data_IF_338604875361
#
_entry.id   IF_338604875361
#
_cell.length_a   1.000
_cell.length_b   1.000
_cell.length_c   1.000
_cell.angle_alpha   90.00
_cell.angle_beta   90.00
_cell.angle_gamma   90.00
#
_symmetry.space_group_name_H-M   'P 1'
#
loop_
_entity.id
_entity.type
_entity.pdbx_description
1 polymer ?
#
# COMPACT_ATOMS: atom_id res chain seq x y z
N UNK A 1 7.72 28.17 -27.43
CA UNK A 1 7.33 28.10 -25.93
C UNK A 1 8.48 27.84 -25.05
N UNK A 2 8.51 29.08 -23.72
CA UNK A 2 9.91 29.52 -23.25
C UNK A 2 9.66 28.40 -22.03
N UNK A 3 11.17 28.02 -21.25
CA UNK A 3 10.76 27.06 -20.54
C UNK A 3 9.94 27.17 -19.34
N UNK A 4 9.69 28.56 -19.18
CA UNK A 4 8.66 29.01 -18.19
C UNK A 4 7.09 28.44 -18.43
N UNK A 5 6.70 28.03 -19.38
CA UNK A 5 5.57 27.68 -20.08
C UNK A 5 5.61 26.39 -19.79
N UNK A 6 6.48 25.83 -20.25
CA UNK A 6 6.92 24.09 -20.42
C UNK A 6 6.84 23.48 -18.83
N UNK A 7 7.44 24.80 -17.72
CA UNK A 7 7.28 24.15 -16.54
C UNK A 7 5.91 24.09 -16.10
N UNK A 8 5.25 25.51 -16.36
CA UNK A 8 4.03 25.53 -15.59
C UNK A 8 3.07 23.88 -16.04
N UNK A 9 3.25 23.95 -17.24
CA UNK A 9 2.09 22.92 -17.82
C UNK A 9 2.51 21.56 -17.35
N UNK A 10 3.94 21.43 -17.10
CA UNK A 10 4.62 20.15 -16.21
C UNK A 10 3.54 20.49 -15.03
N UNK A 11 4.04 20.98 -14.12
CA UNK A 11 3.86 21.52 -12.68
C UNK A 11 2.13 21.05 -13.00
N UNK A 12 0.96 21.52 -13.92
CA UNK A 12 -0.67 21.36 -13.68
C UNK A 12 -0.93 19.79 -13.93
N UNK A 13 0.10 19.03 -15.01
CA UNK A 13 0.01 17.81 -15.02
C UNK A 13 0.09 17.03 -14.27
N UNK A 14 1.35 17.12 -13.56
CA UNK A 14 1.33 15.86 -12.81
C UNK A 14 0.56 16.39 -11.52
N UNK A 15 0.73 17.24 -10.94
CA UNK A 15 -0.83 17.34 -9.85
C UNK A 15 -2.00 17.90 -9.86
N UNK A 16 -2.52 17.82 -11.24
CA UNK A 16 -3.83 17.13 -12.51
C UNK A 16 -3.70 15.16 -11.88
N UNK A 17 -2.36 14.49 -11.89
CA UNK A 17 -2.55 13.53 -12.16
C UNK A 17 -3.03 12.57 -10.57
N UNK A 18 -2.33 13.77 -9.62
CA UNK A 18 -2.40 13.30 -8.17
C UNK A 18 -3.82 13.70 -7.76
N UNK A 19 -4.36 14.71 -8.13
CA UNK A 19 -5.44 15.15 -7.92
C UNK A 19 -6.59 13.79 -8.07
N UNK A 20 -6.30 13.67 -9.73
CA UNK A 20 -7.81 12.44 -9.95
C UNK A 20 -7.50 11.16 -9.41
N UNK A 21 -6.45 10.54 -8.90
CA UNK A 21 -5.85 9.71 -8.18
C UNK A 21 -6.15 10.05 -6.61
N UNK A 22 -6.00 11.09 -6.18
CA UNK A 22 -6.41 11.18 -5.00
C UNK A 22 -7.82 11.21 -4.61
N UNK A 23 -8.73 11.39 -5.73
CA UNK A 23 -9.78 11.44 -6.11
C UNK A 23 -10.73 10.10 -5.96
N UNK A 24 -9.75 9.63 -6.64
CA UNK A 24 -10.12 7.67 -7.04
C UNK A 24 -9.63 6.86 -5.52
N UNK A 25 -8.93 7.38 -4.34
CA UNK A 25 -8.53 7.04 -3.11
C UNK A 25 -9.66 7.13 -2.60
N UNK A 26 -9.84 8.44 -2.60
CA UNK A 26 -11.00 9.26 -1.24
C UNK A 26 -12.47 7.98 -1.75
N UNK A 27 -12.79 7.89 -3.10
CA UNK A 27 -14.03 7.11 -3.53
C UNK A 27 -13.70 5.96 -2.96
N UNK A 28 -13.12 5.13 -2.95
CA UNK A 28 -12.53 3.86 -2.68
C UNK A 28 -12.38 3.55 -1.15
N UNK A 29 -11.83 4.93 0.12
CA UNK A 29 -12.18 4.73 0.87
C UNK A 29 -13.45 4.94 1.45
N UNK A 30 -14.45 5.64 0.83
CA UNK A 30 -16.04 6.21 1.05
C UNK A 30 -16.57 5.14 0.89
N UNK A 31 -16.45 3.95 -0.16
CA UNK A 31 -17.32 3.32 -0.61
C UNK A 31 -17.23 1.56 0.59
N UNK A 32 -15.56 1.27 0.96
CA UNK A 32 -15.14 0.49 1.72
C UNK A 32 -15.84 0.93 3.07
N UNK A 33 -16.25 1.76 3.58
CA UNK A 33 -17.01 2.29 4.60
C UNK A 33 -18.35 2.23 4.52
N UNK A 34 -19.12 2.64 3.63
CA UNK A 34 -20.49 2.15 2.81
C UNK A 34 -20.91 1.07 3.11
N UNK A 35 -19.88 0.34 2.28
CA UNK A 35 -19.95 -0.94 1.98
C UNK A 35 -20.27 -1.81 3.51
N UNK A 36 -19.26 -1.55 4.22
CA UNK A 36 -19.10 -2.09 5.31
C UNK A 36 -20.16 -1.97 6.67
N UNK A 37 -20.90 -0.41 6.30
CA UNK A 37 -21.90 0.08 7.19
C UNK A 37 -23.13 -0.99 6.63
N UNK A 38 -23.70 -1.39 5.89
CA UNK A 38 -24.64 -1.79 5.31
C UNK A 38 -24.66 -2.88 5.81
N UNK A 39 -23.61 -3.86 6.04
CA UNK A 39 -22.87 -5.19 6.37
C UNK A 39 -22.85 -5.01 7.98
N UNK A 40 -22.47 -3.88 8.45
CA UNK A 40 -22.93 -3.68 9.93
C UNK A 40 -24.57 -3.48 10.24
N UNK A 41 -25.24 -2.67 9.87
CA UNK A 41 -26.75 -3.01 9.97
C UNK A 41 -27.31 -4.27 9.69
N UNK A 42 -26.63 -4.63 8.80
CA UNK A 42 -27.84 -6.53 8.61
C UNK A 42 -27.02 -7.49 9.82
N UNK A 43 -25.75 -6.95 10.39
CA UNK A 43 -25.09 -7.94 11.55
C UNK A 43 -25.25 -7.57 12.81
N UNK A 44 -25.80 -6.14 13.10
CA UNK A 44 -26.03 -5.62 14.41
C UNK A 44 -26.99 -5.91 15.34
N UNK A 45 -27.45 -7.51 14.59
CA UNK A 45 -28.12 -8.68 15.70
C UNK A 45 -27.22 -9.66 16.43
N UNK A 46 -25.79 -9.50 16.18
CA UNK A 46 -24.79 -10.78 16.30
C UNK A 46 -24.03 -10.27 17.41
N UNK A 47 -24.14 -10.42 18.56
CA UNK A 47 -23.53 -10.02 20.11
C UNK A 47 -21.40 -10.58 19.93
N UNK A 48 -21.38 -10.86 18.74
CA UNK A 48 -20.00 -11.10 18.43
C UNK A 48 -19.39 -10.61 17.06
N UNK A 49 -18.60 -9.37 17.33
CA UNK A 49 -18.00 -8.64 15.97
C UNK A 49 -16.66 -9.18 15.85
N UNK A 50 -16.59 -9.80 15.00
CA UNK A 50 -15.23 -10.54 14.49
C UNK A 50 -14.20 -9.44 14.28
N UNK A 51 -12.88 -9.57 15.24
CA UNK A 51 -11.79 -8.68 15.00
C UNK A 51 -11.65 -8.41 13.40
N UNK A 52 -11.74 -8.93 12.70
CA UNK A 52 -11.39 -8.48 11.26
C UNK A 52 -12.29 -7.11 10.70
N UNK A 53 -13.36 -6.75 11.44
CA UNK A 53 -14.20 -6.19 11.04
C UNK A 53 -14.05 -4.59 11.68
N UNK A 54 -13.24 -4.73 12.63
CA UNK A 54 -12.20 -3.70 12.90
C UNK A 54 -11.32 -3.24 12.00
N UNK A 55 -10.34 -3.70 11.37
CA UNK A 55 -9.61 -3.54 10.44
C UNK A 55 -10.00 -3.18 8.94
N UNK A 56 -11.16 -3.83 8.64
CA UNK A 56 -11.50 -3.00 7.37
C UNK A 56 -11.93 -1.56 7.37
N UNK A 57 -12.49 -1.40 8.38
CA UNK A 57 -13.15 0.45 9.27
C UNK A 57 -11.48 0.81 8.77
N UNK A 58 -10.61 0.41 9.88
CA UNK A 58 -9.57 0.83 10.29
C UNK A 58 -8.70 1.29 8.40
N UNK A 59 -8.67 0.63 7.72
CA UNK A 59 -8.50 0.83 6.27
C UNK A 59 -9.07 1.86 5.39
N UNK A 60 -10.19 1.76 5.65
CA UNK A 60 -10.95 2.33 5.25
C UNK A 60 -11.04 4.05 5.63
N UNK A 61 -10.56 4.37 7.06
CA UNK A 61 -10.20 5.76 7.47
C UNK A 61 -8.93 6.25 6.73
N UNK A 62 -7.88 5.24 6.70
CA UNK A 62 -6.45 5.23 6.28
C UNK A 62 -6.71 5.89 5.22
N UNK A 63 -6.95 5.27 3.93
CA UNK A 63 -7.55 5.55 2.58
C UNK A 63 -8.09 6.99 2.32
N UNK A 64 -9.19 7.51 3.31
CA UNK A 64 -10.07 8.55 3.10
C UNK A 64 -8.72 9.69 3.55
N UNK A 65 -8.15 9.33 4.77
CA UNK A 65 -7.41 10.18 4.95
C UNK A 65 -5.89 10.94 4.20
N UNK A 66 -5.73 9.44 3.52
CA UNK A 66 -4.71 9.89 2.28
C UNK A 66 -5.37 10.45 1.40
N UNK A 67 -6.73 9.69 0.61
CA UNK A 67 -7.26 10.61 -0.07
C UNK A 67 -7.53 12.27 0.23
N UNK A 68 -7.84 12.38 0.98
CA UNK A 68 -7.66 13.93 1.52
C UNK A 68 -6.67 15.04 1.65
N UNK A 69 -6.19 14.32 1.72
CA UNK A 69 -4.20 14.64 1.90
C UNK A 69 -3.75 15.10 0.15
N UNK A 70 -3.77 14.10 -0.69
CA UNK A 70 -3.78 14.04 -2.02
C UNK A 70 -4.72 14.76 -3.02
N UNK A 71 -6.12 14.70 -2.40
CA UNK A 71 -7.04 15.63 -3.30
C UNK A 71 -6.48 17.50 -3.19
N UNK A 72 -6.15 17.65 -1.21
CA UNK A 72 -5.75 18.99 -1.25
C UNK A 72 -3.93 19.63 -1.65
N UNK A 73 -3.43 18.64 -1.88
CA UNK A 73 -2.18 18.75 -2.14
C UNK A 73 -2.53 18.73 -3.95
N UNK A 74 -2.98 18.04 -5.00
CA UNK A 74 -3.10 18.19 -6.53
C UNK A 74 -4.24 19.40 -6.60
N UNK A 75 -4.59 19.62 -5.71
CA UNK A 75 -6.02 20.77 -5.92
C UNK A 75 -5.14 22.25 -5.91
N UNK A 76 -4.40 22.16 -4.91
CA UNK A 76 -3.35 23.37 -4.42
C UNK A 76 -2.23 23.41 -5.03
N UNK A 77 -1.80 22.62 -5.74
CA UNK A 77 -0.28 22.74 -7.50
C UNK A 77 -0.93 22.95 -8.45
N UNK A 78 -2.60 22.34 -8.71
CA UNK A 78 -3.03 22.28 -10.00
C UNK A 78 -3.88 23.83 -10.08
N UNK A 79 -4.27 24.48 -9.46
CA UNK A 79 -4.81 25.76 -8.96
C UNK A 79 -3.90 26.33 -8.69
N UNK A 80 -3.01 26.61 -8.17
CA UNK A 80 -1.64 27.30 -8.09
C UNK A 80 -0.71 27.89 -9.25
N UNK A 81 -0.51 26.68 -9.62
CA UNK A 81 0.28 26.74 -11.19
C UNK A 81 -0.79 27.41 -12.01
N UNK A 82 -2.34 27.19 -11.93
CA UNK A 82 -3.32 28.08 -13.60
C UNK A 82 -3.34 29.66 -13.05
N UNK A 83 -3.52 29.77 -11.84
CA UNK A 83 -3.86 31.13 -11.18
C UNK A 83 -2.57 32.12 -10.99
N UNK A 84 -1.33 31.72 -11.05
CA UNK A 84 0.19 31.77 -10.67
C UNK A 84 -0.44 32.82 -9.10
N UNK A 85 -0.65 32.06 -8.60
CA UNK A 85 -1.23 32.70 -7.11
C UNK A 85 -0.13 32.60 -5.89
N UNK A 86 0.45 33.90 -6.17
CA UNK A 86 1.76 33.39 -4.77
C UNK A 86 1.63 32.78 -3.42
N UNK A 87 -0.02 33.13 -2.99
CA UNK A 87 -0.36 32.14 -1.72
C UNK A 87 -0.89 30.59 -1.79
N UNK A 88 -0.86 30.23 -2.86
CA UNK A 88 -1.78 28.70 -2.89
C UNK A 88 -0.14 28.35 -3.61
N UNK A 89 0.82 28.60 -4.12
CA UNK A 89 1.95 28.38 -4.43
C UNK A 89 2.63 28.20 -2.89
N UNK A 90 2.86 29.06 -2.08
CA UNK A 90 3.41 29.22 -0.97
C UNK A 90 2.72 27.78 -0.27
N UNK A 91 1.71 27.90 0.06
CA UNK A 91 1.00 26.72 0.70
C UNK A 91 1.34 25.29 0.49
N UNK A 92 1.20 25.11 -0.85
CA UNK A 92 1.56 24.09 -1.57
C UNK A 92 3.18 23.42 -1.13
N UNK A 93 4.32 24.84 -1.19
CA UNK A 93 5.15 24.06 -0.73
C UNK A 93 5.45 24.24 0.46
N UNK A 94 4.55 24.79 1.16
CA UNK A 94 4.89 24.25 2.95
C UNK A 94 4.70 22.92 3.33
N UNK A 95 3.37 22.28 2.53
CA UNK A 95 2.44 21.15 2.94
C UNK A 95 4.07 19.87 2.29
N UNK A 96 4.08 20.34 1.11
CA UNK A 96 5.10 19.33 0.84
C UNK A 96 6.59 19.57 1.09
N UNK A 97 6.97 20.22 1.70
CA UNK A 97 7.82 20.51 2.34
C UNK A 97 7.82 19.75 3.94
N UNK A 98 6.77 19.82 4.59
CA UNK A 98 6.55 18.95 5.57
C UNK A 98 6.67 17.60 5.70
N UNK A 99 6.03 17.41 4.68
CA UNK A 99 5.88 15.71 4.44
C UNK A 99 7.05 15.37 4.35
N UNK A 100 7.93 15.97 3.25
CA UNK A 100 9.41 15.60 3.41
C UNK A 100 10.44 15.58 4.25
N UNK A 101 10.05 16.58 5.07
CA UNK A 101 10.76 16.47 6.26
C UNK A 101 10.57 14.85 7.42
N UNK A 102 8.75 14.88 7.13
CA UNK A 102 8.80 14.06 7.76
C UNK A 102 9.39 12.03 7.18
N UNK A 103 9.00 12.72 5.70
CA UNK A 103 9.62 11.38 4.94
C UNK A 103 10.84 10.61 5.54
N UNK A 104 11.84 12.10 5.31
CA UNK A 104 13.34 12.14 6.10
C UNK A 104 13.67 11.50 7.32
N UNK A 105 12.81 11.59 8.33
CA UNK A 105 12.70 12.37 9.08
C UNK A 105 12.16 10.20 10.05
N UNK A 106 11.26 9.77 9.14
CA UNK A 106 11.05 8.22 9.33
C UNK A 106 12.13 7.60 8.63
N UNK A 107 13.20 7.92 7.88
CA UNK A 107 13.98 7.03 7.14
C UNK A 107 14.68 6.90 8.15
N UNK A 108 15.37 7.82 8.64
CA UNK A 108 16.13 8.27 9.41
C UNK A 108 15.96 7.26 10.81
N UNK A 109 14.85 7.32 11.27
CA UNK A 109 14.26 6.28 12.07
C UNK A 109 14.48 5.10 12.26
N UNK A 110 14.11 4.50 11.11
CA UNK A 110 14.10 3.20 10.75
C UNK A 110 15.63 2.79 10.33
N UNK A 111 16.29 3.68 9.65
CA UNK A 111 17.91 3.23 9.59
C UNK A 111 18.47 2.97 10.78
N UNK A 112 18.28 3.96 12.30
CA UNK A 112 19.23 3.77 13.06
C UNK A 112 18.55 3.22 14.13
N UNK A 113 17.13 2.68 14.44
CA UNK A 113 16.68 2.44 15.40
C UNK A 113 15.84 0.50 14.42
N UNK A 114 16.90 0.11 14.28
CA UNK A 114 17.05 -0.79 13.41
C UNK A 114 15.65 -2.29 14.31
N UNK A 115 15.74 -2.34 15.55
CA UNK A 115 14.82 -3.41 16.36
C UNK A 115 13.55 -2.73 16.39
N UNK A 116 12.97 -1.54 15.84
CA UNK A 116 12.01 -1.09 15.96
C UNK A 116 10.90 -0.97 14.64
N UNK A 117 12.43 -0.64 13.43
CA UNK A 117 11.80 -1.19 12.25
C UNK A 117 11.32 -2.55 12.03
N UNK A 118 12.12 -3.43 13.20
CA UNK A 118 11.68 -4.98 12.85
C UNK A 118 10.39 -5.77 13.31
N UNK A 119 10.10 -4.23 14.99
CA UNK A 119 9.05 -5.02 15.62
C UNK A 119 7.35 -4.59 14.69
N UNK A 120 7.83 -3.03 13.53
CA UNK A 120 6.67 -2.70 12.91
C UNK A 120 6.65 -3.88 12.18
N UNK A 121 7.28 -4.23 11.30
CA UNK A 121 7.37 -4.95 9.99
C UNK A 121 6.83 -6.78 10.61
N UNK A 122 7.14 -6.88 11.96
CA UNK A 122 6.51 -7.86 12.85
C UNK A 122 5.61 -7.96 12.71
N UNK A 123 4.46 -6.82 13.07
CA UNK A 123 2.82 -6.50 13.25
C UNK A 123 2.23 -6.45 12.01
N UNK A 124 2.81 -5.92 11.00
CA UNK A 124 2.45 -5.55 9.93
C UNK A 124 2.28 -7.08 9.21
N UNK A 125 3.15 -8.02 9.44
CA UNK A 125 3.61 -9.43 8.73
C UNK A 125 2.51 -10.51 9.80
N UNK A 126 2.21 -9.72 11.12
CA UNK A 126 1.23 -10.75 11.56
C UNK A 126 -0.06 -10.38 10.98
N UNK A 127 -0.71 -9.51 10.78
CA UNK A 127 -1.96 -9.16 9.70
C UNK A 127 -2.12 -9.71 8.47
N UNK A 128 -0.70 -9.78 8.09
CA UNK A 128 -1.13 -10.12 6.43
C UNK A 128 -1.19 -11.49 6.65
N UNK A 129 -0.38 -12.31 7.27
CA UNK A 129 -0.18 -13.61 8.18
C UNK A 129 -1.68 -14.09 8.50
N UNK A 130 -2.72 -13.47 8.62
CA UNK A 130 -3.73 -13.70 9.30
C UNK A 130 -4.86 -13.17 8.19
N UNK A 131 -4.64 -12.34 7.89
CA UNK A 131 -5.73 -12.26 6.39
C UNK A 131 -5.15 -13.56 5.93
N UNK A 132 -3.95 -13.99 5.55
CA UNK A 132 -4.35 -15.20 4.40
C UNK A 132 -4.88 -16.54 5.29
N UNK A 133 -4.32 -16.69 6.58
CA UNK A 133 -5.30 -17.78 6.93
C UNK A 133 -6.97 -17.58 7.35
N UNK A 134 -7.32 -16.72 7.11
CA UNK A 134 -9.13 -16.41 7.68
C UNK A 134 -9.89 -15.90 5.95
N UNK A 135 -9.07 -15.11 5.39
CA UNK A 135 -9.59 -14.85 4.15
C UNK A 135 -9.48 -14.99 2.64
N UNK A 136 -8.16 -15.61 2.52
CA UNK A 136 -8.05 -16.37 1.20
C UNK A 136 -8.76 -17.46 0.88
N UNK A 137 -9.37 -17.32 -0.62
CA UNK A 137 -10.29 -18.72 -0.62
C UNK A 137 -11.65 -18.58 -0.13
N UNK A 138 -11.90 -17.49 0.58
CA UNK A 138 -13.39 -17.10 1.12
C UNK A 138 -13.94 -15.68 0.87
N UNK A 139 -12.87 -14.95 1.04
CA UNK A 139 -12.90 -12.76 0.65
C UNK A 139 -12.50 -13.23 -1.06
N UNK A 140 -12.88 -12.99 -1.69
CA UNK A 140 -12.77 -11.92 -3.10
C UNK A 140 -11.62 -11.10 -2.89
N UNK A 141 -11.84 -10.13 -2.35
CA UNK A 141 -10.92 -8.73 -2.43
C UNK A 141 -9.80 -9.65 -1.94
N UNK A 142 -9.26 -10.36 -0.52
CA UNK A 142 -8.41 -10.53 -0.39
C UNK A 142 -7.63 -11.81 -1.15
N UNK A 143 -8.33 -12.61 -1.77
CA UNK A 143 -7.93 -13.56 -2.39
C UNK A 143 -7.19 -12.79 -3.95
N UNK A 144 -7.83 -11.87 -3.92
CA UNK A 144 -7.69 -10.96 -5.49
C UNK A 144 -6.50 -10.28 -5.03
N UNK A 145 -6.55 -9.52 -3.85
CA UNK A 145 -5.09 -8.83 -3.50
C UNK A 145 -3.62 -9.59 -2.99
N UNK A 146 -3.87 -11.01 -2.74
CA UNK A 146 -2.90 -11.57 -2.64
C UNK A 146 -2.58 -12.16 -4.04
N UNK A 147 -3.21 -12.65 -4.71
CA UNK A 147 -2.90 -13.26 -6.32
C UNK A 147 -2.17 -12.66 -7.13
N UNK A 148 -2.51 -10.76 -6.99
CA UNK A 148 -2.13 -9.99 -7.65
C UNK A 148 -0.60 -9.72 -7.17
N UNK A 149 -0.39 -9.62 -5.75
CA UNK A 149 0.92 -9.42 -5.23
C UNK A 149 2.00 -10.74 -5.16
N UNK A 150 1.30 -11.94 -5.13
CA UNK A 150 2.37 -13.38 -5.34
C UNK A 150 2.55 -13.32 -6.66
N UNK A 151 1.70 -12.98 -8.01
CA UNK A 151 2.35 -12.88 -9.93
C UNK A 151 3.13 -12.30 -9.81
N UNK A 152 2.94 -10.73 -9.11
CA UNK A 152 3.49 -8.91 -9.28
C UNK A 152 5.38 -9.82 -9.05
N UNK A 153 5.05 -9.79 -7.42
CA UNK A 153 6.34 -10.26 -6.56
C UNK A 153 6.90 -11.49 -6.88
N UNK A 154 6.29 -12.47 -7.46
CA UNK A 154 6.72 -14.02 -8.06
C UNK A 154 7.05 -14.89 -6.70
N UNK A 155 6.45 -14.52 -5.45
CA UNK A 155 6.19 -14.99 -3.67
C UNK A 155 4.85 -15.99 -3.68
N UNK A 156 4.98 -16.47 -2.76
CA UNK A 156 4.14 -17.70 -1.86
C UNK A 156 3.59 -16.97 -0.25
N UNK A 157 2.91 -16.52 -0.21
CA UNK A 157 2.78 -15.54 1.02
C UNK A 157 3.50 -14.59 1.70
N UNK A 158 3.19 -14.30 2.93
CA UNK A 158 4.33 -12.65 3.54
C UNK A 158 5.49 -13.38 3.85
N UNK A 159 6.01 -14.76 4.85
CA UNK A 159 7.04 -15.11 5.35
C UNK A 159 7.77 -16.27 4.50
N UNK A 160 6.38 -16.68 4.11
CA UNK A 160 6.27 -18.27 3.42
C UNK A 160 5.38 -19.26 3.33
N UNK A 161 4.97 -19.84 2.36
CA UNK A 161 3.98 -20.64 1.91
C UNK A 161 2.66 -21.80 3.18
N UNK A 162 3.69 -21.79 4.33
CA UNK A 162 2.89 -22.63 5.34
C UNK A 162 2.05 -21.91 5.46
N UNK A 163 1.95 -20.53 5.59
CA UNK A 163 0.34 -19.90 6.25
C UNK A 163 -0.58 -19.87 5.28
N UNK A 164 -0.75 -20.60 3.86
CA UNK A 164 -2.18 -21.14 3.62
C UNK A 164 -2.46 -22.11 3.98
N UNK A 165 -1.71 -23.09 4.81
CA UNK A 165 -2.41 -24.28 5.83
C UNK A 165 -3.50 -24.26 5.98
N UNK A 166 -3.20 -23.14 6.77
CA UNK A 166 -4.76 -22.44 7.67
C UNK A 166 -6.13 -21.81 6.86
N UNK A 167 -5.32 -21.54 5.49
CA UNK A 167 -6.50 -21.05 4.50
C UNK A 167 -8.05 -21.74 4.51
N UNK A 168 -8.54 -21.05 4.38
CA UNK A 168 -9.98 -21.57 3.50
C UNK A 168 -9.96 -22.25 1.90
N UNK A 169 -8.62 -21.77 0.86
CA UNK A 169 -8.29 -22.23 0.02
C UNK A 169 -7.59 -23.33 0.31
N UNK A 170 -6.81 -23.61 0.99
CA UNK A 170 -6.04 -25.33 0.99
C UNK A 170 -6.97 -25.85 1.63
N UNK A 171 -7.96 -25.60 2.49
CA UNK A 171 -8.85 -27.00 3.36
C UNK A 171 -9.59 -27.20 2.02
N UNK A 172 -10.12 -26.19 1.23
CA UNK A 172 -11.34 -26.82 0.15
C UNK A 172 -10.73 -27.59 -0.97
N UNK A 173 -9.16 -27.15 -1.23
CA UNK A 173 -8.81 -27.77 -2.75
C UNK A 173 -7.70 -29.04 -2.66
N UNK A 174 -8.23 -29.76 -1.63
CA UNK A 174 -7.34 -31.10 -1.41
C UNK A 174 -5.88 -30.72 -0.81
N UNK A 175 -6.17 -29.78 -0.27
CA UNK A 175 -4.40 -29.87 0.81
C UNK A 175 -2.98 -28.92 -0.41
N UNK A 176 -3.91 -28.37 -1.49
CA UNK A 176 -2.86 -27.72 -3.03
C UNK A 176 -3.21 -26.17 -2.51
N UNK A 177 -1.61 -25.86 -2.86
CA UNK A 177 -1.26 -24.26 -2.73
C UNK A 177 -1.74 -23.64 -3.86
N UNK A 178 -2.11 -22.45 -4.05
CA UNK A 178 -2.48 -21.55 -4.68
C UNK A 178 -1.49 -21.60 -5.69
N UNK A 179 -1.83 -21.45 -7.20
CA UNK A 179 -0.93 -21.43 -8.57
C UNK A 179 0.48 -21.01 -8.43
N UNK A 180 0.12 -20.09 -7.94
CA UNK A 180 1.08 -19.03 -7.75
C UNK A 180 2.58 -19.42 -6.61
N UNK A 181 1.79 -20.04 -6.02
CA UNK A 181 3.16 -20.70 -5.18
C UNK A 181 4.18 -21.99 -5.65
N UNK A 182 3.85 -21.99 -6.84
CA UNK A 182 4.42 -23.10 -7.79
C UNK A 182 5.52 -22.74 -8.69
N UNK A 183 6.95 -23.52 -8.97
CA UNK A 183 7.32 -22.96 -9.96
C UNK A 183 7.00 -23.77 -11.28
N UNK A 184 6.30 -24.74 -11.25
CA UNK A 184 5.02 -25.27 -12.52
C UNK A 184 3.92 -24.83 -12.50
N UNK A 185 3.37 -24.26 -13.02
CA UNK A 185 1.71 -23.65 -12.79
C UNK A 185 0.72 -24.90 -13.60
N UNK A 186 1.26 -26.26 -14.22
CA UNK A 186 0.66 -27.21 -14.63
C UNK A 186 0.52 -28.44 -13.86
N UNK A 187 0.78 -28.47 -12.61
CA UNK A 187 1.12 -29.34 -11.28
C UNK A 187 -0.01 -29.19 -10.85
N UNK A 188 -0.77 -29.62 -9.74
CA UNK A 188 -0.89 -29.89 -8.61
C UNK A 188 0.21 -29.30 -7.58
N UNK A 189 -0.38 -28.11 -7.10
CA UNK A 189 1.19 -27.89 -6.12
C UNK A 189 0.78 -28.00 -4.78
N UNK A 190 1.44 -29.05 -4.67
CA UNK A 190 1.75 -29.62 -3.49
C UNK A 190 2.65 -28.91 -2.24
N UNK A 191 3.83 -28.60 -2.97
CA UNK A 191 4.92 -28.20 -2.10
C UNK A 191 5.32 -26.66 -2.78
N UNK A 192 4.67 -26.00 -1.62
CA UNK A 192 5.45 -24.22 -1.71
C UNK A 192 6.77 -23.95 -1.72
N UNK A 193 7.40 -24.59 -2.88
CA UNK A 193 8.93 -23.93 -2.72
C UNK A 193 9.27 -22.68 -3.04
N UNK A 194 8.40 -21.77 -3.52
CA UNK A 194 8.82 -19.99 -3.57
C UNK A 194 8.48 -19.55 -2.10
N UNK A 195 9.86 -18.78 -1.97
CA UNK A 195 10.19 -17.86 -0.94
C UNK A 195 8.78 -16.68 -0.63
N UNK A 196 8.63 -16.00 0.50
CA UNK A 196 7.54 -15.09 0.75
C UNK A 196 7.91 -13.79 0.27
N UNK A 197 6.95 -12.67 0.40
CA UNK A 197 7.28 -11.76 0.19
C UNK A 197 8.23 -11.04 0.87
N UNK A 198 8.07 -11.19 2.17
CA UNK A 198 8.81 -10.38 2.45
C UNK A 198 10.20 -10.97 2.87
N UNK A 199 11.08 -11.80 3.05
CA UNK A 199 12.25 -11.89 2.42
C UNK A 199 12.78 -11.94 0.95
N UNK A 200 11.66 -12.21 0.59
CA UNK A 200 12.48 -11.69 -0.84
C UNK A 200 12.52 -9.77 -1.48
N UNK A 201 11.66 -9.22 -0.84
CA UNK A 201 11.80 -7.96 -0.49
C UNK A 201 13.26 -7.10 0.19
N UNK A 202 12.96 -8.25 1.07
CA UNK A 202 14.44 -8.22 2.51
C UNK A 202 15.80 -8.31 1.97
N UNK A 203 15.46 -9.06 1.07
CA UNK A 203 16.99 -9.29 -0.32
C UNK A 203 17.33 -8.65 -1.23
N UNK A 204 16.40 -8.03 -1.96
CA UNK A 204 16.22 -7.10 -2.96
C UNK A 204 16.65 -5.57 -1.82
N UNK A 205 16.64 -5.16 -0.69
CA UNK A 205 16.68 -4.15 -0.26
C UNK A 205 18.55 -4.25 -0.12
N UNK A 206 18.21 -5.45 0.65
CA UNK A 206 19.87 -5.59 1.16
C UNK A 206 20.87 -5.77 0.02
N UNK A 207 20.51 -6.45 -1.07
CA UNK A 207 21.57 -6.48 -2.37
C UNK A 207 21.67 -5.01 -3.20
N UNK A 208 21.04 -4.19 -3.05
CA UNK A 208 20.83 -3.29 -3.70
C UNK A 208 20.79 -1.68 -2.95
N UNK A 209 20.75 -1.92 -1.14
CA UNK A 209 20.88 -0.68 -0.52
C UNK A 209 21.74 0.21 -0.97
N UNK A 210 23.65 0.11 -1.90
CA UNK A 210 24.04 1.35 -2.06
C UNK A 210 23.23 2.08 -3.00
N UNK A 211 22.70 1.75 -4.47
CA UNK A 211 21.96 1.81 -5.29
C UNK A 211 20.58 2.60 -4.98
N UNK A 212 19.84 2.43 -3.92
CA UNK A 212 18.62 2.90 -3.22
C UNK A 212 19.38 4.49 -2.74
N UNK A 213 19.81 4.14 -1.72
CA UNK A 213 20.60 5.38 -0.97
C UNK A 213 21.08 6.19 -2.29
N UNK A 214 21.86 5.68 -2.98
CA UNK A 214 22.22 6.96 -4.09
C UNK A 214 21.03 7.31 -4.94
N UNK A 215 20.03 6.72 -5.54
CA UNK A 215 18.92 7.45 -5.95
C UNK A 215 18.30 7.95 -4.80
N UNK A 216 17.96 7.71 -3.89
CA UNK A 216 17.28 8.98 -2.79
C UNK A 216 18.10 10.04 -2.76
N UNK A 217 19.61 10.42 -2.25
CA UNK A 217 20.49 11.20 -2.45
C UNK A 217 20.03 12.10 -3.44
N UNK A 218 20.30 11.97 -4.60
CA UNK A 218 19.75 12.21 -6.41
C UNK A 218 18.61 13.07 -5.97
N UNK A 219 17.51 12.37 -5.99
CA UNK A 219 15.99 12.73 -5.03
C UNK A 219 15.86 13.86 -4.80
N UNK A 220 16.56 13.58 -3.35
CA UNK A 220 16.58 14.74 -2.35
C UNK A 220 17.51 15.98 -3.06
N UNK A 221 18.64 16.09 -3.72
CA UNK A 221 19.61 16.79 -4.68
C UNK A 221 18.62 17.53 -5.20
N UNK A 222 17.21 16.73 -6.05
CA UNK A 222 16.77 17.42 -7.04
C UNK A 222 15.52 18.35 -6.71
N UNK A 223 15.28 17.83 -5.31
CA UNK A 223 13.88 18.22 -4.49
C UNK A 223 14.52 19.89 -3.73
N UNK A 224 16.01 19.85 -3.88
CA UNK A 224 16.68 21.14 -2.86
C UNK A 224 17.25 22.25 -4.14
#
# INVERSE_FOLDING_TARGET
MGCFQFLKFMMFAFNGIIFLAGAAILGVGIWVKVDSGSVLTFLGKIDNMPAELSQVLNVGYLLIAIGILLVVIGFLGCCGAMRESKCMLLLFFIIVLLIFIAEVAGAVVILVFRPLAEELFNKIGQEAVKSIKQGYGNNTDITGLWNSTMSTFKCCGFYNSSEFKESPYYKNHNNTFPPQCCLNPGRTCTDGTITGFFPKIWKLIDNNTTAIVRVALRIAALEV
#
